data_IF_810689638184
#
_entry.id   IF_810689638184
#
_cell.length_a   1.000
_cell.length_b   1.000
_cell.length_c   1.000
_cell.angle_alpha   90.00
_cell.angle_beta   90.00
_cell.angle_gamma   90.00
#
_symmetry.space_group_name_H-M   'P 1'
#
loop_
_entity.id
_entity.type
_entity.pdbx_description
1 polymer ?
#
# COMPACT_ATOMS: atom_id res chain seq x y z
N UNK A 1 14.46 69.43 6.67
CA UNK A 1 12.82 68.61 6.61
C UNK A 1 12.63 67.74 5.83
N UNK A 2 13.72 66.95 5.09
CA UNK A 2 13.62 65.49 4.31
C UNK A 2 13.55 64.45 5.65
N UNK A 3 15.16 64.63 6.23
CA UNK A 3 15.76 63.88 6.76
C UNK A 3 14.39 63.32 8.21
N UNK A 4 14.01 64.25 8.80
CA UNK A 4 12.91 64.11 9.95
C UNK A 4 11.86 62.97 9.43
N UNK A 5 11.13 62.92 8.33
CA UNK A 5 10.39 62.38 8.41
C UNK A 5 10.36 60.97 7.59
N UNK A 6 11.87 60.29 7.68
CA UNK A 6 11.79 59.18 7.44
C UNK A 6 12.32 58.55 8.72
N UNK A 7 12.65 58.90 9.84
CA UNK A 7 13.23 58.79 11.33
C UNK A 7 11.15 58.63 11.94
N UNK A 8 10.27 59.36 11.43
CA UNK A 8 9.15 59.14 11.66
C UNK A 8 8.23 57.68 11.36
N UNK A 9 8.59 57.44 10.28
CA UNK A 9 8.17 56.11 9.91
C UNK A 9 8.69 54.55 9.87
N UNK A 10 9.97 54.50 11.10
CA UNK A 10 10.41 53.35 12.04
C UNK A 10 9.46 53.36 13.03
N UNK A 11 8.58 53.86 13.59
CA UNK A 11 7.77 54.03 14.66
C UNK A 11 6.57 53.14 15.02
N UNK A 12 6.12 52.31 13.76
CA UNK A 12 4.94 51.54 13.56
C UNK A 12 5.29 50.09 13.44
N UNK A 13 6.57 49.72 13.03
CA UNK A 13 6.53 48.51 13.32
C UNK A 13 6.36 47.71 14.17
N UNK A 14 4.86 47.93 14.64
CA UNK A 14 4.39 46.84 15.52
C UNK A 14 4.76 45.25 15.06
N UNK A 15 5.59 44.25 15.99
CA UNK A 15 6.46 43.04 15.66
C UNK A 15 5.50 42.45 15.54
N UNK A 16 4.55 41.81 14.84
CA UNK A 16 3.65 40.80 15.36
C UNK A 16 4.47 39.26 15.93
N UNK A 17 4.26 39.73 17.34
CA UNK A 17 5.14 38.27 17.58
C UNK A 17 4.10 36.96 17.24
N UNK A 18 4.81 36.78 15.98
CA UNK A 18 4.34 35.02 15.77
C UNK A 18 4.72 34.11 16.72
N UNK A 19 4.02 33.77 17.54
CA UNK A 19 4.11 32.95 18.83
C UNK A 19 3.99 31.64 18.12
N UNK A 20 5.20 31.08 17.28
CA UNK A 20 5.05 29.62 16.98
C UNK A 20 4.42 28.78 18.14
N UNK A 21 2.90 28.54 18.25
CA UNK A 21 2.57 27.29 18.73
C UNK A 21 3.28 26.09 18.19
N UNK A 22 4.25 26.23 18.80
CA UNK A 22 4.37 24.25 18.11
C UNK A 22 3.60 23.48 18.92
N UNK A 23 2.31 23.18 18.12
CA UNK A 23 1.42 21.87 18.73
C UNK A 23 2.33 20.65 18.23
N UNK A 24 2.59 20.59 19.25
CA UNK A 24 3.21 18.94 19.31
C UNK A 24 1.95 18.54 19.20
N UNK A 25 1.74 18.20 17.62
CA UNK A 25 0.60 17.06 17.53
C UNK A 25 1.09 16.09 18.10
N UNK A 26 0.96 15.61 19.46
CA UNK A 26 1.30 14.23 20.61
C UNK A 26 -0.40 13.47 19.98
N UNK A 27 -0.01 12.79 18.86
CA UNK A 27 -1.11 11.84 18.72
C UNK A 27 -0.98 10.85 19.50
N UNK A 28 -2.70 10.97 20.63
CA UNK A 28 -2.66 10.43 21.55
C UNK A 28 -3.02 9.32 21.16
N UNK A 29 -2.01 8.04 20.82
CA UNK A 29 -2.20 6.86 20.88
C UNK A 29 -2.83 6.18 22.12
N UNK A 30 -3.72 5.49 22.08
CA UNK A 30 -4.19 4.89 23.59
C UNK A 30 -3.42 3.33 23.62
N UNK A 31 -2.80 3.26 24.74
CA UNK A 31 -2.27 2.35 25.53
C UNK A 31 -3.40 1.00 25.67
N UNK A 32 -2.77 0.07 24.92
CA UNK A 32 -3.65 -1.20 24.94
C UNK A 32 -2.30 -2.36 25.50
N UNK A 33 -3.15 -3.39 26.47
CA UNK A 33 -2.00 -4.66 26.82
C UNK A 33 -2.76 -5.97 25.96
N UNK A 34 -2.24 -6.92 25.70
CA UNK A 34 -2.81 -8.14 25.80
C UNK A 34 -2.32 -9.77 26.42
N UNK A 35 -3.20 -10.02 26.21
CA UNK A 35 -3.43 -10.85 27.49
C UNK A 35 -4.28 -12.00 26.56
N UNK A 36 -3.17 -13.19 26.90
CA UNK A 36 -2.91 -14.67 26.10
C UNK A 36 -3.98 -15.43 27.13
N UNK A 37 -5.06 -16.12 26.59
CA UNK A 37 -5.55 -17.03 27.37
C UNK A 37 -5.72 -18.16 26.54
N UNK A 38 -4.94 -18.67 25.25
CA UNK A 38 -4.64 -19.68 24.33
C UNK A 38 -4.42 -20.88 26.13
N UNK A 39 -5.20 -22.19 25.17
CA UNK A 39 -4.12 -23.11 26.57
C UNK A 39 -2.65 -23.29 25.56
N UNK A 40 -2.69 -23.29 24.46
CA UNK A 40 -0.88 -23.23 23.77
C UNK A 40 -0.17 -21.51 23.67
N UNK A 41 0.72 -21.29 24.06
CA UNK A 41 0.62 -19.60 23.94
C UNK A 41 1.60 -19.70 22.37
N UNK A 42 1.73 -18.27 21.79
CA UNK A 42 1.44 -18.68 20.27
C UNK A 42 2.30 -16.97 20.03
N UNK A 43 3.56 -17.39 20.16
CA UNK A 43 4.61 -15.63 20.24
C UNK A 43 4.43 -15.32 18.54
N UNK A 44 4.34 -15.99 17.36
CA UNK A 44 4.35 -15.61 16.11
C UNK A 44 2.94 -15.02 16.28
N UNK A 45 1.85 -15.23 16.44
CA UNK A 45 0.45 -14.42 16.39
C UNK A 45 0.21 -13.24 17.95
N UNK A 46 0.91 -13.50 18.86
CA UNK A 46 0.94 -12.31 19.68
C UNK A 46 1.66 -11.00 18.72
N UNK A 47 2.75 -11.35 18.12
CA UNK A 47 3.85 -10.22 17.15
C UNK A 47 3.28 -9.93 15.70
N UNK A 48 2.19 -10.73 15.41
CA UNK A 48 1.05 -10.35 14.71
C UNK A 48 0.07 -9.34 14.89
N UNK A 49 -0.70 -9.56 16.32
CA UNK A 49 -1.70 -8.20 16.27
C UNK A 49 -0.87 -7.00 16.84
N UNK A 50 0.33 -7.54 17.61
CA UNK A 50 1.12 -6.21 17.96
C UNK A 50 1.58 -5.04 16.64
N UNK A 51 1.63 -6.29 15.28
CA UNK A 51 2.04 -5.33 13.97
C UNK A 51 0.76 -4.91 13.53
N UNK A 52 -0.43 -5.17 13.77
CA UNK A 52 -1.64 -4.53 13.27
C UNK A 52 -1.96 -3.50 14.25
N UNK A 53 -1.85 -3.77 15.56
CA UNK A 53 -2.01 -2.20 16.47
C UNK A 53 -1.12 -1.06 16.20
N UNK A 54 0.16 -1.58 15.66
CA UNK A 54 1.10 -0.73 15.46
C UNK A 54 0.31 0.45 14.12
N UNK A 55 0.46 -0.51 13.49
CA UNK A 55 0.31 0.24 11.57
C UNK A 55 -0.72 0.80 11.53
N UNK A 56 -1.84 0.33 12.33
CA UNK A 56 -3.07 0.84 12.68
C UNK A 56 -2.99 2.84 13.33
N UNK A 57 -1.70 2.74 13.54
CA UNK A 57 -1.37 4.12 14.47
C UNK A 57 -2.40 4.77 15.91
N UNK A 58 -3.14 4.32 15.71
CA UNK A 58 -3.81 4.32 17.10
C UNK A 58 -3.86 4.21 18.01
N UNK A 59 -2.94 2.73 18.44
CA UNK A 59 -2.30 2.73 19.71
C UNK A 59 -0.86 2.42 19.71
N UNK A 60 -0.45 2.28 21.57
CA UNK A 60 0.62 1.58 21.92
C UNK A 60 0.19 0.28 22.27
N UNK A 61 0.75 -0.36 21.83
CA UNK A 61 0.51 -1.72 21.96
C UNK A 61 1.70 -2.33 22.90
N UNK A 62 1.58 -2.77 24.50
CA UNK A 62 2.45 -3.45 25.09
C UNK A 62 3.00 -4.19 24.38
N UNK A 63 4.50 -5.20 24.47
CA UNK A 63 5.47 -5.49 23.59
C UNK A 63 5.07 -7.20 24.85
N UNK A 64 4.90 -6.89 25.85
CA UNK A 64 4.83 -7.98 26.34
C UNK A 64 3.92 -9.56 26.35
N UNK A 65 4.06 -10.33 26.37
CA UNK A 65 3.59 -11.79 26.25
C UNK A 65 2.88 -12.02 27.34
N UNK A 66 1.55 -11.16 27.93
CA UNK A 66 0.95 -11.62 29.20
C UNK A 66 0.14 -13.19 29.30
N UNK A 67 0.26 -13.49 30.11
CA UNK A 67 -0.72 -14.67 30.41
C UNK A 67 -2.08 -14.71 31.14
N UNK A 68 -2.92 -15.10 31.14
CA UNK A 68 -4.11 -14.90 31.54
C UNK A 68 -5.78 -16.00 31.43
N UNK A 69 -6.04 -15.82 32.09
CA UNK A 69 -7.62 -16.64 31.62
C UNK A 69 -8.68 -15.50 31.03
N UNK A 70 -9.06 -15.90 29.84
CA UNK A 70 -10.07 -15.59 28.87
C UNK A 70 -11.10 -15.05 29.60
N UNK A 71 -11.56 -16.14 30.05
CA UNK A 71 -12.80 -16.00 31.02
C UNK A 71 -13.14 -14.93 32.17
N UNK A 72 -12.10 -14.94 32.98
CA UNK A 72 -12.17 -13.49 34.08
C UNK A 72 -12.30 -12.33 33.63
N UNK A 73 -12.79 -11.63 34.42
CA UNK A 73 -13.00 -10.05 34.39
C UNK A 73 -12.14 -9.44 35.02
N UNK A 74 -11.28 -10.06 35.36
CA UNK A 74 -9.91 -9.29 36.56
C UNK A 74 -9.12 -8.78 35.17
N UNK A 75 -8.71 -7.66 35.73
CA UNK A 75 -7.74 -6.84 35.29
C UNK A 75 -6.69 -6.43 36.04
N UNK A 76 -5.40 -7.02 35.78
CA UNK A 76 -3.82 -7.01 36.58
C UNK A 76 -4.08 -5.71 36.69
N UNK A 77 -2.76 -5.75 37.13
CA UNK A 77 -2.03 -3.94 37.45
C UNK A 77 -1.81 -3.09 35.95
N UNK A 78 -2.23 -3.25 35.15
CA UNK A 78 -2.37 -2.77 33.77
C UNK A 78 -3.32 -1.46 33.86
N UNK A 79 -3.59 -1.29 35.19
CA UNK A 79 -3.78 0.33 35.49
C UNK A 79 -3.78 1.26 34.50
N UNK A 80 -2.22 1.22 33.89
CA UNK A 80 -1.89 2.54 33.54
C UNK A 80 -2.17 2.31 31.98
N UNK A 81 -2.61 0.80 31.46
CA UNK A 81 -3.15 1.29 30.00
C UNK A 81 -4.44 1.70 30.07
N UNK A 82 -4.90 2.15 28.78
CA UNK A 82 -6.27 2.62 28.67
C UNK A 82 -7.23 1.28 28.61
N UNK A 83 -6.63 0.31 27.69
CA UNK A 83 -7.18 -1.54 27.23
C UNK A 83 -6.57 -2.17 27.44
N UNK A 84 -7.34 -2.94 27.71
CA UNK A 84 -6.70 -4.59 27.90
C UNK A 84 -7.73 -5.66 26.96
N UNK A 85 -6.90 -6.27 26.10
CA UNK A 85 -7.19 -6.79 25.25
C UNK A 85 -7.30 -8.83 25.53
N UNK A 86 -7.88 -9.31 26.22
CA UNK A 86 -8.07 -10.47 26.19
C UNK A 86 -8.07 -11.39 25.09
N UNK A 87 -7.83 -12.41 25.04
CA UNK A 87 -7.43 -13.02 23.62
C UNK A 87 -7.17 -14.76 23.89
N UNK A 88 -8.08 -15.93 22.97
CA UNK A 88 -7.94 -17.02 23.10
C UNK A 88 -7.83 -17.88 21.76
N UNK A 89 -6.77 -18.44 21.06
CA UNK A 89 -6.50 -18.91 19.81
C UNK A 89 -6.21 -20.76 20.29
N UNK A 90 -7.23 -21.14 19.65
CA UNK A 90 -7.38 -22.58 19.04
C UNK A 90 -7.69 -23.10 18.08
N UNK A 91 -6.31 -24.39 17.67
CA UNK A 91 -6.20 -24.87 16.42
C UNK A 91 -6.56 -26.14 16.33
N UNK A 92 -7.85 -26.94 16.63
CA UNK A 92 -8.11 -27.99 16.53
C UNK A 92 -8.52 -28.46 15.44
N UNK A 93 -9.88 -27.52 14.92
CA UNK A 93 -10.56 -28.16 13.86
C UNK A 93 -10.65 -27.15 12.79
N UNK A 94 -9.64 -26.14 12.50
CA UNK A 94 -9.21 -25.41 11.82
C UNK A 94 -8.67 -24.08 13.07
N UNK A 95 -9.33 -22.81 12.74
CA UNK A 95 -8.52 -21.95 13.73
C UNK A 95 -9.91 -20.82 14.10
N UNK A 96 -9.88 -21.05 15.51
CA UNK A 96 -10.73 -20.19 16.43
C UNK A 96 -9.80 -19.09 17.32
N UNK A 97 -10.59 -17.91 17.34
CA UNK A 97 -9.83 -16.83 18.01
C UNK A 97 -11.18 -16.15 19.06
N UNK A 98 -11.40 -16.29 20.52
CA UNK A 98 -12.16 -15.34 20.96
C UNK A 98 -11.41 -14.40 21.76
N UNK A 99 -11.73 -13.24 21.85
CA UNK A 99 -11.19 -11.99 21.76
C UNK A 99 -12.23 -10.92 22.71
N UNK A 100 -11.97 -10.33 23.91
CA UNK A 100 -12.73 -9.53 24.49
C UNK A 100 -11.50 -8.50 24.99
N UNK A 101 -12.34 -7.34 25.12
CA UNK A 101 -11.91 -5.61 25.04
C UNK A 101 -12.23 -5.20 25.84
N UNK A 102 -11.83 -4.93 27.23
CA UNK A 102 -12.11 -4.07 28.42
C UNK A 102 -11.16 -2.71 28.39
N UNK A 103 -12.20 -1.91 29.04
CA UNK A 103 -11.82 -0.33 28.91
C UNK A 103 -11.46 -0.31 30.65
N UNK A 104 -9.93 -0.01 30.82
CA UNK A 104 -9.69 -0.24 32.39
C UNK A 104 -9.53 0.88 33.24
N UNK A 105 -10.19 1.94 32.96
CA UNK A 105 -10.78 2.87 33.78
C UNK A 105 -11.86 2.52 34.91
N UNK A 106 -12.62 1.77 34.22
CA UNK A 106 -14.22 1.39 34.82
C UNK A 106 -14.17 -0.25 34.92
N UNK A 107 -13.49 -0.89 34.39
CA UNK A 107 -13.53 -2.14 34.04
C UNK A 107 -14.88 -2.80 33.44
N UNK A 108 -15.19 -2.06 32.25
CA UNK A 108 -16.33 -2.33 31.56
C UNK A 108 -15.96 -2.96 30.28
N UNK A 109 -16.40 -4.54 30.26
CA UNK A 109 -16.21 -4.66 28.66
C UNK A 109 -16.73 -4.05 27.59
N UNK A 110 -16.13 -3.65 26.50
CA UNK A 110 -16.63 -3.06 25.66
C UNK A 110 -16.78 -3.42 24.47
N UNK A 111 -16.35 -4.54 24.05
CA UNK A 111 -16.29 -5.49 23.40
C UNK A 111 -16.12 -7.15 23.03
N UNK A 112 -16.86 -8.21 22.56
CA UNK A 112 -16.38 -9.63 22.55
C UNK A 112 -17.29 -10.40 21.50
N UNK A 113 -16.00 -11.17 20.99
CA UNK A 113 -16.47 -11.88 19.91
C UNK A 113 -16.03 -13.12 19.65
N UNK A 114 -16.30 -14.04 18.50
CA UNK A 114 -15.33 -14.90 17.90
C UNK A 114 -15.61 -15.14 16.17
N UNK A 115 -14.36 -15.80 16.53
CA UNK A 115 -13.93 -15.65 14.85
C UNK A 115 -13.77 -17.53 14.72
N UNK A 116 -14.15 -17.58 13.90
CA UNK A 116 -13.55 -18.94 13.23
C UNK A 116 -12.88 -19.21 11.56
N UNK A 117 -12.08 -19.96 11.07
CA UNK A 117 -11.50 -20.06 9.95
C UNK A 117 -11.06 -21.74 10.07
N UNK A 118 -12.04 -22.55 8.67
CA UNK A 118 -11.62 -23.73 8.70
C UNK A 118 -9.71 -24.14 8.61
N UNK A 119 -8.97 -23.14 7.93
CA UNK A 119 -7.92 -23.43 7.63
C UNK A 119 -6.76 -22.95 8.54
N UNK A 120 -5.41 -24.21 9.26
CA UNK A 120 -5.17 -23.18 10.14
C UNK A 120 -4.03 -22.21 9.53
N UNK A 121 -3.82 -22.48 8.30
CA UNK A 121 -2.81 -21.76 7.54
C UNK A 121 -3.11 -19.96 7.24
N UNK A 122 -5.08 -20.07 7.36
CA UNK A 122 -5.20 -18.51 7.49
C UNK A 122 -5.76 -17.94 9.05
N UNK A 123 -4.55 -18.69 9.21
CA UNK A 123 -5.14 -17.69 11.37
C UNK A 123 -4.77 -16.79 10.88
N UNK A 124 -3.67 -15.80 10.20
CA UNK A 124 -3.17 -14.29 10.46
C UNK A 124 -4.73 -13.36 10.06
N UNK A 125 -5.41 -13.54 8.98
CA UNK A 125 -6.32 -12.88 8.93
C UNK A 125 -7.66 -13.48 10.11
N UNK A 126 -7.63 -13.59 10.99
CA UNK A 126 -8.25 -13.69 12.51
C UNK A 126 -8.16 -12.53 13.31
N UNK A 127 -6.59 -12.47 13.52
CA UNK A 127 -5.71 -11.34 13.58
C UNK A 127 -6.12 -9.91 13.23
N UNK A 128 -5.99 -10.34 11.81
CA UNK A 128 -6.36 -9.28 11.17
C UNK A 128 -7.85 -8.31 11.26
N UNK A 129 -8.66 -9.31 11.38
CA UNK A 129 -10.10 -8.95 11.38
C UNK A 129 -10.48 -8.40 12.53
N UNK A 130 -10.36 -9.19 13.91
CA UNK A 130 -9.95 -8.59 15.12
C UNK A 130 -9.48 -7.67 15.08
N UNK A 131 -8.70 -6.83 15.16
CA UNK A 131 -8.09 -5.61 15.36
C UNK A 131 -8.41 -4.68 14.53
N UNK A 132 -8.89 -4.67 13.17
CA UNK A 132 -9.79 -4.10 12.40
C UNK A 132 -11.38 -3.98 13.28
N UNK A 133 -11.77 -4.91 13.23
CA UNK A 133 -13.21 -5.14 14.43
C UNK A 133 -12.99 -3.60 15.50
N UNK A 134 -11.66 -4.14 16.49
CA UNK A 134 -11.42 -2.91 17.72
C UNK A 134 -11.32 -2.11 16.90
N UNK A 135 -10.80 -0.99 15.85
CA UNK A 135 -10.50 0.52 15.69
C UNK A 135 -11.94 0.54 15.45
N UNK A 136 -12.80 -0.32 14.79
CA UNK A 136 -14.24 0.54 14.94
C UNK A 136 -15.21 0.70 15.45
N UNK A 137 -15.16 -0.57 16.31
CA UNK A 137 -15.83 -0.27 17.46
C UNK A 137 -15.45 0.64 18.60
N UNK A 138 -14.00 0.85 18.56
CA UNK A 138 -13.28 2.08 19.57
C UNK A 138 -13.41 3.99 18.65
N UNK A 139 -14.54 3.50 17.23
CA UNK A 139 -14.51 4.54 16.67
C UNK A 139 -13.16 5.25 16.37
N UNK A 140 -12.07 4.77 15.97
CA UNK A 140 -11.12 5.18 15.00
C UNK A 140 -11.23 5.19 13.66
N UNK A 141 -10.00 5.62 12.97
CA UNK A 141 -10.43 5.45 11.60
C UNK A 141 -9.92 4.48 10.99
N UNK A 142 -10.95 3.82 10.15
CA UNK A 142 -10.77 2.49 9.48
C UNK A 142 -9.55 2.12 8.88
N UNK A 143 -9.17 0.89 9.78
CA UNK A 143 -8.06 0.09 8.88
C UNK A 143 -8.66 -1.35 8.69
N UNK A 144 -9.60 -1.43 7.65
CA UNK A 144 -10.17 -2.26 6.73
C UNK A 144 -9.36 -2.90 5.55
N UNK A 145 -8.38 -1.77 5.15
CA UNK A 145 -7.19 -2.82 4.42
C UNK A 145 -6.25 -3.78 4.68
N UNK A 146 -5.89 -4.16 6.45
CA UNK A 146 -5.19 -5.11 6.25
C UNK A 146 -6.08 -6.56 6.77
N UNK A 147 -7.34 -6.45 6.05
CA UNK A 147 -7.75 -7.51 5.87
C UNK A 147 -8.38 -8.15 4.23
N UNK A 148 -7.58 -6.98 3.20
CA UNK A 148 -7.32 -6.84 2.10
C UNK A 148 -6.11 -8.65 1.31
N UNK A 149 -6.42 -9.02 0.55
CA UNK A 149 -5.53 -9.77 0.31
C UNK A 149 -4.19 -8.76 -0.47
N UNK A 150 -3.20 -9.45 -0.69
CA UNK A 150 -1.62 -8.82 -1.45
C UNK A 150 -1.84 -9.72 -2.68
N UNK A 151 -1.51 -9.57 -3.96
CA UNK A 151 -0.91 -10.06 -4.65
C UNK A 151 0.39 -9.65 -5.55
N UNK A 152 1.55 -10.09 -5.37
CA UNK A 152 2.71 -10.55 -5.92
C UNK A 152 2.89 -11.48 -7.06
N UNK A 153 4.01 -10.87 -7.99
CA UNK A 153 4.87 -12.14 -8.88
C UNK A 153 6.20 -12.26 -8.63
N UNK A 154 7.16 -13.30 -8.05
CA UNK A 154 8.09 -13.40 -7.96
C UNK A 154 8.94 -14.43 -8.97
N UNK A 155 10.46 -13.99 -9.50
CA UNK A 155 10.92 -15.07 -10.52
C UNK A 155 11.31 -16.07 -9.50
N UNK A 156 10.98 -17.36 -10.14
CA UNK A 156 11.17 -18.97 -9.84
C UNK A 156 12.22 -19.28 -9.95
N UNK A 157 12.43 -19.25 -11.85
CA UNK A 157 14.10 -19.48 -12.01
C UNK A 157 13.91 -18.53 -13.22
N UNK A 158 14.95 -18.49 -14.25
CA UNK A 158 15.14 -17.95 -15.08
C UNK A 158 13.98 -18.59 -16.06
N UNK A 159 13.29 -17.31 -17.26
CA UNK A 159 12.15 -17.23 -17.67
C UNK A 159 10.73 -17.53 -17.35
N UNK A 160 10.51 -18.18 -15.69
CA UNK A 160 9.68 -18.96 -14.91
C UNK A 160 9.05 -17.52 -13.72
N UNK A 161 8.70 -17.66 -13.66
CA UNK A 161 7.84 -16.37 -12.59
C UNK A 161 6.39 -17.37 -11.41
N UNK A 162 5.94 -17.40 -10.41
CA UNK A 162 4.67 -17.22 -9.97
C UNK A 162 4.28 -16.23 -9.17
N UNK A 163 2.88 -16.55 -9.10
CA UNK A 163 2.04 -15.23 -8.86
C UNK A 163 1.28 -15.68 -7.63
N UNK A 164 1.95 -15.03 -6.46
CA UNK A 164 1.26 -14.84 -5.39
C UNK A 164 0.02 -14.72 -4.76
N UNK A 165 -0.60 -15.10 -4.04
CA UNK A 165 -1.52 -14.46 -2.79
C UNK A 165 -0.91 -14.56 -1.21
N UNK A 166 -1.61 -13.18 -0.85
CA UNK A 166 -1.14 -13.15 0.43
C UNK A 166 -2.29 -12.35 1.70
N UNK A 167 -1.97 -12.59 3.25
CA UNK A 167 -2.64 -11.34 4.06
C UNK A 167 -1.34 -10.64 3.44
N UNK A 168 -1.57 -9.13 4.03
CA UNK A 168 -0.32 -8.17 3.91
C UNK A 168 0.45 -8.24 4.80
N UNK A 169 0.93 -8.84 6.33
CA UNK A 169 1.82 -9.63 6.82
C UNK A 169 2.94 -10.06 5.94
N UNK A 170 2.25 -11.20 4.94
CA UNK A 170 2.73 -12.42 3.77
C UNK A 170 3.21 -13.89 5.38
N UNK A 171 2.06 -13.60 6.20
CA UNK A 171 2.24 -14.67 6.93
C UNK A 171 1.35 -16.04 6.29
N UNK A 172 0.44 -15.71 5.43
CA UNK A 172 0.02 -16.65 4.87
C UNK A 172 0.22 -16.46 3.12
N UNK A 173 0.40 -17.71 2.46
CA UNK A 173 1.35 -17.26 1.11
C UNK A 173 0.45 -18.72 0.32
N UNK A 174 -0.31 -18.85 -0.79
CA UNK A 174 -0.62 -19.42 -1.59
C UNK A 174 -0.13 -19.21 -2.97
N UNK A 175 0.67 -19.83 -3.77
CA UNK A 175 0.76 -19.61 -5.43
C UNK A 175 -0.81 -19.90 -6.29
N UNK A 176 -1.03 -19.04 -7.22
CA UNK A 176 -2.20 -19.20 -7.85
C UNK A 176 -1.75 -19.10 -9.38
N UNK A 177 -0.91 -18.96 -9.71
CA UNK A 177 -0.04 -19.20 -11.32
C UNK A 177 1.09 -19.62 -10.98
N UNK A 178 1.43 -20.32 -11.33
CA UNK A 178 2.84 -20.99 -11.98
C UNK A 178 3.42 -21.82 -13.36
N UNK A 179 4.50 -22.40 -13.59
CA UNK A 179 4.80 -22.89 -14.87
C UNK A 179 5.28 -22.21 -16.25
N UNK A 180 5.50 -20.86 -15.81
CA UNK A 180 5.35 -19.96 -17.15
C UNK A 180 6.21 -18.80 -16.32
N UNK A 181 6.05 -17.81 -17.30
CA UNK A 181 6.54 -16.79 -17.19
C UNK A 181 5.23 -15.45 -17.48
N UNK A 182 5.03 -15.52 -16.05
CA UNK A 182 3.59 -14.48 -15.59
C UNK A 182 3.55 -13.44 -14.63
N UNK A 183 3.48 -12.18 -14.87
CA UNK A 183 4.27 -10.85 -14.15
C UNK A 183 2.93 -10.04 -13.86
N UNK A 184 3.36 -8.74 -13.43
CA UNK A 184 2.56 -7.67 -13.18
C UNK A 184 1.09 -7.87 -12.79
N UNK A 185 0.71 -8.71 -11.91
CA UNK A 185 -0.62 -8.76 -11.14
C UNK A 185 -1.38 -7.62 -10.58
N UNK A 186 -2.85 -7.28 -11.38
CA UNK A 186 -3.58 -6.32 -10.95
C UNK A 186 -4.94 -6.51 -10.28
N UNK A 187 -5.34 -6.26 -9.03
CA UNK A 187 -6.87 -6.87 -8.76
C UNK A 187 -7.72 -5.85 -9.44
N UNK A 188 -8.93 -6.60 -10.24
CA UNK A 188 -9.82 -6.17 -10.87
C UNK A 188 -10.78 -5.12 -10.17
N UNK A 189 -10.46 -5.25 -9.41
CA UNK A 189 -11.54 -4.40 -8.95
C UNK A 189 -11.38 -4.47 -7.14
N UNK A 190 -12.43 -3.69 -6.73
CA UNK A 190 -12.75 -3.89 -4.57
C UNK A 190 -13.06 -5.23 -4.09
N UNK A 191 -13.49 -6.14 -4.69
CA UNK A 191 -14.05 -7.35 -4.31
C UNK A 191 -12.78 -8.07 -4.68
N UNK A 192 -11.78 -7.97 -4.68
CA UNK A 192 -10.47 -9.11 -5.09
C UNK A 192 -11.01 -10.70 -5.33
N UNK A 193 -12.16 -10.91 -6.23
CA UNK A 193 -12.55 -11.96 -7.33
C UNK A 193 -11.46 -12.59 -8.17
N UNK A 194 -11.28 -11.82 -8.67
CA UNK A 194 -9.79 -11.59 -9.98
C UNK A 194 -8.85 -10.54 -10.06
N UNK A 195 -8.51 -11.05 -10.58
CA UNK A 195 -7.08 -10.43 -10.87
C UNK A 195 -6.89 -10.35 -12.49
N UNK A 196 -5.69 -9.18 -13.22
CA UNK A 196 -5.44 -8.81 -14.22
C UNK A 196 -3.76 -9.74 -14.34
N UNK A 197 -3.34 -9.86 -14.92
CA UNK A 197 -1.66 -10.45 -15.22
C UNK A 197 -1.09 -10.60 -16.62
N UNK A 198 -0.26 -10.47 -16.80
CA UNK A 198 0.27 -10.77 -18.23
C UNK A 198 1.35 -11.92 -18.28
N UNK A 199 0.81 -12.68 -19.33
CA UNK A 199 1.77 -13.92 -19.64
C UNK A 199 2.55 -13.67 -21.04
N UNK A 200 3.82 -14.30 -20.72
CA UNK A 200 4.61 -14.62 -21.49
C UNK A 200 4.90 -15.90 -22.38
N UNK A 201 3.88 -16.60 -21.86
CA UNK A 201 4.09 -17.75 -22.64
C UNK A 201 4.20 -18.65 -23.89
N UNK A 202 2.95 -17.71 -24.72
CA UNK A 202 3.19 -17.20 -25.65
C UNK A 202 3.66 -16.63 -26.56
N UNK A 203 4.31 -16.67 -27.96
CA UNK A 203 4.98 -15.74 -28.60
C UNK A 203 4.74 -14.47 -28.35
N UNK A 204 3.46 -13.93 -28.17
CA UNK A 204 2.83 -12.78 -28.33
C UNK A 204 2.08 -12.20 -26.85
N UNK A 205 2.89 -11.67 -26.32
CA UNK A 205 2.42 -11.42 -24.94
C UNK A 205 1.25 -10.58 -24.84
N UNK A 206 0.05 -11.27 -23.94
CA UNK A 206 -0.97 -11.28 -23.31
C UNK A 206 -1.55 -11.10 -22.02
N UNK A 207 -1.99 -10.02 -21.73
CA UNK A 207 -3.18 -9.69 -20.84
C UNK A 207 -4.42 -10.41 -20.17
N UNK A 208 -4.14 -11.00 -19.75
CA UNK A 208 -4.88 -12.33 -18.97
C UNK A 208 -5.81 -11.87 -17.54
N UNK A 209 -7.03 -12.53 -17.55
CA UNK A 209 -7.80 -12.27 -16.26
C UNK A 209 -8.35 -13.70 -16.05
N UNK A 210 -7.95 -13.48 -14.05
CA UNK A 210 -8.06 -14.76 -13.51
C UNK A 210 -9.12 -14.89 -12.79
N UNK A 211 -10.07 -15.45 -12.04
CA UNK A 211 -11.03 -15.64 -11.02
C UNK A 211 -10.15 -16.38 -10.04
N UNK A 212 -9.97 -15.96 -8.47
CA UNK A 212 -9.09 -16.75 -8.00
C UNK A 212 -10.24 -18.03 -7.00
N UNK A 213 -11.21 -17.90 -7.20
CA UNK A 213 -12.20 -19.13 -6.18
C UNK A 213 -12.38 -20.30 -7.97
N UNK A 214 -12.81 -19.42 -8.88
CA UNK A 214 -13.91 -20.59 -9.82
C UNK A 214 -12.57 -20.87 -10.74
N UNK A 215 -11.14 -20.46 -10.74
CA UNK A 215 -10.00 -21.03 -11.73
C UNK A 215 -10.29 -20.15 -13.08
N UNK A 216 -11.91 -19.67 -13.41
CA UNK A 216 -11.96 -19.22 -14.82
C UNK A 216 -10.95 -17.89 -15.08
N UNK A 217 -10.20 -18.48 -16.94
CA UNK A 217 -9.53 -17.38 -17.17
C UNK A 217 -10.34 -16.91 -18.58
N UNK A 218 -9.90 -15.26 -18.80
CA UNK A 218 -9.85 -14.96 -20.04
C UNK A 218 -8.63 -13.94 -20.47
N UNK A 219 -8.56 -14.17 -21.62
CA UNK A 219 -7.51 -13.25 -22.60
C UNK A 219 -8.32 -12.11 -22.64
N UNK A 220 -7.87 -10.80 -22.35
CA UNK A 220 -8.57 -9.33 -22.85
C UNK A 220 -7.70 -8.70 -23.97
N UNK A 221 -6.39 -8.87 -24.00
CA UNK A 221 -5.67 -8.04 -25.20
C UNK A 221 -4.27 -8.99 -25.02
N UNK A 222 -3.63 -8.96 -26.47
CA UNK A 222 -2.61 -8.96 -26.55
C UNK A 222 -1.47 -7.69 -27.18
N UNK A 223 -0.48 -7.65 -27.35
CA UNK A 223 0.54 -6.90 -27.77
C UNK A 223 1.63 -7.63 -28.60
N UNK A 224 2.38 -7.24 -30.12
CA UNK A 224 3.47 -7.19 -30.19
C UNK A 224 4.58 -7.15 -29.57
N UNK A 225 5.05 -6.03 -28.62
CA UNK A 225 5.66 -5.66 -27.61
C UNK A 225 4.80 -5.71 -26.07
N UNK A 226 5.44 -4.83 -25.24
CA UNK A 226 4.93 -5.17 -23.75
C UNK A 226 3.16 -4.72 -23.40
N UNK A 227 2.79 -5.40 -22.55
CA UNK A 227 1.14 -5.31 -22.07
C UNK A 227 0.80 -5.48 -21.19
N UNK A 228 0.75 -4.58 -20.28
CA UNK A 228 0.49 -4.41 -18.75
C UNK A 228 -0.81 -3.80 -18.25
N UNK A 229 -1.24 -4.15 -17.46
CA UNK A 229 -2.38 -3.45 -16.53
C UNK A 229 -1.89 -2.69 -15.78
N UNK A 230 -1.87 -1.62 -15.90
CA UNK A 230 -1.01 -0.31 -14.92
C UNK A 230 -2.16 -0.08 -14.23
N UNK A 231 -3.60 0.27 -14.60
CA UNK A 231 -4.57 0.69 -13.24
C UNK A 231 -5.92 -0.05 -14.03
N UNK A 232 -6.91 -0.14 -13.01
CA UNK A 232 -8.48 0.17 -13.00
C UNK A 232 -9.36 0.64 -12.68
N UNK A 233 -10.05 0.96 -13.51
CA UNK A 233 -11.53 2.24 -12.88
C UNK A 233 -11.74 1.41 -11.49
N UNK A 234 -12.38 2.45 -10.90
CA UNK A 234 -13.22 2.31 -9.45
C UNK A 234 -14.07 0.98 -9.80
N UNK A 235 -14.90 1.39 -10.53
CA UNK A 235 -16.36 1.03 -11.04
C UNK A 235 -15.88 -0.50 -12.10
N UNK A 236 -14.47 -0.74 -12.53
CA UNK A 236 -13.93 -2.53 -12.71
C UNK A 236 -14.46 -2.32 -14.39
N UNK A 237 -15.36 -1.44 -14.69
CA UNK A 237 -15.26 -1.23 -16.73
C UNK A 237 -14.38 -0.99 -17.35
N UNK A 238 -12.99 -0.21 -17.25
CA UNK A 238 -12.32 0.27 -17.88
C UNK A 238 -10.60 0.20 -17.40
N UNK A 239 -9.79 -0.27 -17.90
CA UNK A 239 -8.80 -0.77 -17.48
C UNK A 239 -7.57 0.32 -18.66
N UNK A 240 -6.73 0.84 -17.41
CA UNK A 240 -5.28 2.07 -18.44
C UNK A 240 -4.45 0.54 -18.30
N UNK A 241 -4.04 0.55 -19.84
CA UNK A 241 -3.16 -0.64 -19.98
C UNK A 241 -1.40 0.16 -20.85
N UNK A 242 -0.59 -0.60 -20.13
CA UNK A 242 0.62 0.00 -21.20
C UNK A 242 0.54 -1.07 -22.07
N UNK A 243 0.54 -0.54 -23.51
CA UNK A 243 0.85 -1.18 -24.53
C UNK A 243 2.05 -0.79 -25.57
N UNK A 244 2.65 -1.59 -26.28
CA UNK A 244 3.72 -1.27 -27.23
C UNK A 244 3.44 -2.43 -29.22
N UNK A 245 2.48 -2.23 -29.01
CA UNK A 245 1.88 -2.44 -30.23
C UNK A 245 2.93 -2.15 -31.83
N UNK A 246 3.66 -1.81 -31.73
CA UNK A 246 4.36 -1.37 -32.41
C UNK A 246 6.22 -0.96 -32.07
N UNK A 247 6.47 -1.45 -31.14
CA UNK A 247 7.79 -1.66 -30.36
C UNK A 247 7.89 0.31 -29.55
N UNK A 248 6.63 1.37 -29.93
CA UNK A 248 6.69 2.38 -28.82
C UNK A 248 5.67 2.15 -28.16
N UNK A 249 6.07 2.39 -26.36
CA UNK A 249 4.87 2.14 -25.30
C UNK A 249 4.13 3.59 -25.16
N UNK A 250 2.70 3.60 -24.99
CA UNK A 250 1.86 4.47 -24.84
C UNK A 250 0.99 3.73 -23.89
N UNK A 251 0.13 4.71 -23.24
CA UNK A 251 -0.92 4.08 -22.79
C UNK A 251 -2.44 4.21 -23.19
N UNK A 252 -3.10 3.16 -22.99
CA UNK A 252 -4.74 3.03 -23.73
C UNK A 252 -5.92 2.86 -22.47
N UNK A 253 -6.67 3.09 -23.08
CA UNK A 253 -7.62 2.69 -21.67
C UNK A 253 -8.66 1.66 -23.08
N UNK A 254 -9.03 0.77 -22.08
CA UNK A 254 -9.54 -0.19 -22.98
C UNK A 254 -10.25 -1.19 -22.11
N UNK A 255 -11.72 -1.54 -22.58
CA UNK A 255 -13.04 -2.48 -21.40
C UNK A 255 -12.40 -3.74 -20.95
N UNK A 256 -13.12 -3.77 -19.73
CA UNK A 256 -12.42 -5.16 -18.69
C UNK A 256 -12.64 -6.45 -19.51
N UNK A 257 -13.89 -5.48 -20.05
CA UNK A 257 -14.22 -7.54 -21.38
C UNK A 257 -13.42 -7.60 -22.51
N UNK A 258 -12.42 -6.37 -22.49
CA UNK A 258 -11.55 -6.76 -24.24
C UNK A 258 -12.46 -5.97 -25.37
N UNK A 259 -11.97 -5.86 -26.19
CA UNK A 259 -12.13 -4.90 -27.71
C UNK A 259 -11.69 -3.73 -28.17
N UNK A 260 -12.18 -2.68 -28.63
CA UNK A 260 -11.63 -1.93 -28.70
C UNK A 260 -10.39 -0.99 -27.93
N UNK A 261 -9.71 -0.19 -28.27
CA UNK A 261 -8.60 -0.12 -27.44
C UNK A 261 -8.29 1.89 -27.86
N UNK A 262 -8.52 2.30 -27.02
CA UNK A 262 -8.50 4.30 -27.01
C UNK A 262 -7.11 4.79 -26.94
N UNK A 263 -6.27 4.98 -27.58
CA UNK A 263 -4.65 5.60 -27.12
C UNK A 263 -5.06 6.96 -26.00
N UNK A 264 -4.49 6.95 -25.30
CA UNK A 264 -4.32 7.51 -24.16
C UNK A 264 -3.45 9.10 -24.63
N UNK A 265 -1.99 8.27 -24.70
CA UNK A 265 -1.14 9.06 -24.71
C UNK A 265 -0.48 8.53 -26.30
N UNK A 266 0.55 9.82 -26.90
CA UNK A 266 0.75 9.31 -28.19
C UNK A 266 2.32 10.04 -28.14
N UNK A 267 3.14 9.82 -27.73
CA UNK A 267 4.42 10.61 -27.36
C UNK A 267 5.48 9.58 -28.11
N UNK A 268 6.19 10.14 -28.64
CA UNK A 268 7.06 9.83 -29.46
C UNK A 268 8.00 8.73 -29.23
N UNK A 269 8.14 8.10 -28.05
CA UNK A 269 9.42 7.54 -26.79
C UNK A 269 8.43 7.49 -25.53
N UNK A 270 8.98 6.75 -24.54
CA UNK A 270 8.39 5.70 -23.59
C UNK A 270 6.96 6.49 -22.68
N UNK A 271 6.28 6.08 -23.14
CA UNK A 271 5.11 6.72 -22.13
C UNK A 271 4.27 5.45 -21.14
N UNK A 272 4.68 4.94 -19.62
CA UNK A 272 4.35 3.70 -18.59
C UNK A 272 3.20 4.34 -17.75
N UNK A 273 2.94 3.27 -17.43
CA UNK A 273 2.52 2.88 -15.64
C UNK A 273 1.59 4.32 -15.40
N UNK A 274 0.56 4.38 -16.69
CA UNK A 274 -0.24 5.00 -16.53
C UNK A 274 -1.29 4.51 -14.74
N UNK A 275 -1.94 5.51 -14.34
CA UNK A 275 -2.96 5.86 -13.47
C UNK A 275 -3.92 6.93 -12.79
N UNK A 276 -4.83 6.24 -12.59
CA UNK A 276 -5.69 7.34 -12.63
C UNK A 276 -5.76 8.03 -11.18
N UNK A 277 -6.25 9.03 -11.44
CA UNK A 277 -5.91 10.35 -10.46
C UNK A 277 -7.15 11.16 -10.93
N UNK A 278 -7.51 12.67 -9.89
CA UNK A 278 -8.27 13.32 -9.46
C UNK A 278 -9.82 12.62 -9.75
N UNK A 279 -10.09 11.32 -8.78
CA UNK A 279 -11.39 11.05 -8.71
C UNK A 279 -11.52 10.56 -10.59
N UNK A 280 -10.52 9.94 -11.08
CA UNK A 280 -10.53 9.08 -12.23
C UNK A 280 -11.05 10.19 -13.63
N UNK A 281 -11.09 11.77 -13.34
CA UNK A 281 -10.81 12.89 -14.68
C UNK A 281 -9.34 12.79 -15.62
N UNK A 282 -8.70 12.51 -14.49
CA UNK A 282 -6.85 12.48 -14.84
C UNK A 282 -6.10 11.17 -15.01
N UNK A 283 -4.94 11.29 -15.34
CA UNK A 283 -3.91 10.35 -15.38
C UNK A 283 -3.09 10.59 -15.38
N UNK A 284 -2.06 10.05 -14.21
CA UNK A 284 -0.77 10.26 -13.86
C UNK A 284 0.10 9.15 -14.42
N UNK A 285 1.24 9.58 -15.13
CA UNK A 285 2.08 8.26 -15.85
C UNK A 285 3.41 8.88 -15.90
N UNK A 286 4.70 7.41 -16.16
CA UNK A 286 6.10 8.07 -16.35
C UNK A 286 5.87 8.20 -17.76
N UNK A 287 6.93 9.35 -17.88
CA UNK A 287 7.43 9.59 -19.51
C UNK A 287 9.01 9.91 -19.54
N UNK A 288 9.41 9.74 -20.58
CA UNK A 288 11.04 10.53 -20.39
C UNK A 288 10.74 11.71 -21.85
N UNK A 289 9.72 12.16 -21.89
CA UNK A 289 9.64 13.52 -22.87
C UNK A 289 10.70 14.52 -22.49
N UNK A 290 11.83 14.55 -20.83
CA UNK A 290 12.00 15.70 -21.01
C UNK A 290 13.58 15.35 -20.84
N UNK A 291 13.72 13.91 -21.76
CA UNK A 291 15.42 13.09 -21.79
C UNK A 291 15.50 12.06 -20.83
N UNK A 292 14.48 12.06 -19.69
CA UNK A 292 14.67 11.04 -18.55
C UNK A 292 13.22 10.73 -18.09
N UNK A 293 13.40 9.64 -17.60
CA UNK A 293 11.76 9.10 -17.08
C UNK A 293 11.74 10.07 -15.31
N UNK A 294 10.53 10.69 -15.63
CA UNK A 294 9.40 11.73 -15.07
C UNK A 294 8.11 11.51 -15.46
N UNK A 295 7.16 12.19 -13.80
CA UNK A 295 6.20 12.08 -13.91
C UNK A 295 5.05 13.05 -14.27
N UNK A 296 4.18 12.57 -15.31
CA UNK A 296 3.37 13.68 -15.74
C UNK A 296 1.55 13.58 -15.96
N UNK A 297 1.09 14.17 -15.55
CA UNK A 297 -0.66 14.52 -15.66
C UNK A 297 -1.22 14.80 -16.78
N UNK A 298 -2.05 13.78 -17.73
CA UNK A 298 -2.84 14.72 -18.74
C UNK A 298 -4.62 14.23 -18.07
N UNK A 299 -5.34 15.04 -18.50
CA UNK A 299 -6.73 15.34 -18.49
C UNK A 299 -7.19 13.40 -19.54
N UNK A 300 -8.28 12.96 -19.36
CA UNK A 300 -8.71 12.09 -19.77
C UNK A 300 -9.45 12.59 -21.48
N UNK A 301 -9.89 13.96 -21.19
CA UNK A 301 -10.69 14.63 -22.29
C UNK A 301 -10.03 15.42 -22.52
N UNK A 302 -8.76 16.03 -22.57
CA UNK A 302 -7.87 17.38 -23.19
C UNK A 302 -6.34 16.64 -23.80
N UNK A 303 -5.70 17.34 -24.34
CA UNK A 303 -4.76 16.64 -24.67
C UNK A 303 -3.58 17.57 -24.50
N UNK A 304 -3.76 18.26 -23.19
CA UNK A 304 -2.65 19.09 -22.50
C UNK A 304 -1.87 18.33 -21.67
N UNK A 305 -0.33 18.11 -21.71
CA UNK A 305 0.06 17.26 -20.63
C UNK A 305 1.01 18.02 -19.86
N UNK A 306 1.19 18.14 -18.34
CA UNK A 306 1.69 18.69 -17.37
C UNK A 306 2.67 17.74 -16.55
N UNK A 307 3.82 18.40 -16.19
CA UNK A 307 4.81 18.07 -15.33
C UNK A 307 4.18 17.73 -13.89
N UNK A 308 4.52 16.75 -13.07
CA UNK A 308 3.79 16.45 -11.69
C UNK A 308 5.13 16.49 -11.02
N UNK A 309 5.76 16.02 -11.03
CA UNK A 309 7.37 16.19 -10.31
C UNK A 309 8.55 16.43 -10.73
N UNK A 310 8.94 17.33 -9.80
CA UNK A 310 10.07 18.58 -10.08
C UNK A 310 11.07 17.91 -9.40
N UNK A 311 11.09 17.08 -8.45
CA UNK A 311 12.65 16.24 -7.88
C UNK A 311 13.38 15.27 -8.40
N UNK A 312 14.38 15.08 -8.38
CA UNK A 312 15.18 13.60 -9.20
C UNK A 312 15.01 13.86 -10.46
N UNK A 313 15.84 12.96 -10.99
CA UNK A 313 16.02 12.55 -12.88
C UNK A 313 15.91 11.31 -13.31
N UNK A 314 15.31 10.34 -12.54
CA UNK A 314 14.72 8.96 -12.86
C UNK A 314 13.85 8.71 -11.42
N UNK A 315 12.36 9.17 -11.98
CA UNK A 315 11.31 8.87 -11.36
C UNK A 315 10.16 7.55 -11.86
N UNK A 316 10.61 6.75 -12.05
CA UNK A 316 10.22 5.11 -12.49
C UNK A 316 9.25 4.30 -12.12
N UNK A 317 8.07 4.74 -10.89
CA UNK A 317 6.77 4.23 -10.89
C UNK A 317 6.22 5.10 -9.96
N UNK A 318 5.24 4.98 -10.29
CA UNK A 318 3.85 6.24 -9.88
C UNK A 318 2.84 5.51 -9.58
N UNK A 319 2.12 5.72 -8.42
CA UNK A 319 0.99 5.68 -8.05
C UNK A 319 0.09 7.02 -7.06
N UNK A 320 -1.16 7.19 -7.44
CA UNK A 320 -2.21 8.17 -7.27
C UNK A 320 -3.69 7.59 -6.39
N UNK A 321 -3.72 8.73 -5.11
CA UNK A 321 -5.46 8.98 -4.73
C UNK A 321 -5.63 10.00 -4.57
N UNK A 322 -6.83 10.32 -5.02
CA UNK A 322 -6.92 11.39 -5.13
C UNK A 322 -5.86 12.75 -5.44
N UNK A 323 -5.56 13.48 -4.70
CA UNK A 323 -4.83 14.54 -5.16
C UNK A 323 -3.47 14.52 -5.03
N UNK A 324 -3.16 13.39 -4.31
CA UNK A 324 -1.80 13.04 -3.45
C UNK A 324 -1.32 11.87 -4.69
N UNK A 325 -0.16 12.14 -4.74
CA UNK A 325 0.91 11.15 -5.95
C UNK A 325 1.94 10.58 -5.07
N UNK A 326 2.28 9.47 -5.43
CA UNK A 326 3.83 8.41 -4.72
C UNK A 326 4.42 8.33 -5.89
N UNK A 327 6.22 7.87 -5.85
CA UNK A 327 6.44 7.85 -6.55
C UNK A 327 7.89 7.30 -6.10
N UNK A 328 8.53 6.59 -6.88
CA UNK A 328 9.88 6.20 -6.52
C UNK A 328 10.77 6.67 -7.50
N UNK A 329 12.24 7.14 -6.43
CA UNK A 329 13.07 8.24 -6.92
C UNK A 329 14.58 7.65 -7.18
N UNK A 330 15.52 8.01 -7.94
CA UNK A 330 16.73 7.75 -7.86
C UNK A 330 17.54 8.79 -7.31
N UNK A 331 18.02 8.60 -5.85
CA UNK A 331 18.33 9.73 -5.29
C UNK A 331 20.15 9.78 -5.68
N UNK A 332 20.56 9.08 -6.55
CA UNK A 332 22.22 9.42 -7.37
C UNK A 332 22.19 9.96 -8.51
N UNK A 333 22.87 10.85 -8.58
CA UNK A 333 23.02 11.46 -10.00
C UNK A 333 24.40 10.65 -11.33
N UNK A 334 24.34 9.76 -10.63
CA UNK A 334 25.67 8.71 -11.22
C UNK A 334 24.83 7.93 -12.23
N UNK A 335 24.16 7.94 -12.93
CA UNK A 335 23.79 6.55 -13.87
C UNK A 335 24.92 5.43 -13.34
N UNK A 336 25.68 5.38 -13.11
CA UNK A 336 26.77 3.94 -12.70
C UNK A 336 26.97 3.84 -11.00
N UNK A 337 26.72 4.39 -10.49
CA UNK A 337 26.88 4.95 -9.36
C UNK A 337 25.30 3.35 -8.62
N UNK A 338 25.92 3.40 -6.76
CA UNK A 338 24.73 2.40 -6.63
C UNK A 338 23.40 2.55 -6.61
N UNK A 339 22.58 2.58 -7.24
CA UNK A 339 21.02 2.90 -7.58
C UNK A 339 20.08 2.34 -6.27
N UNK A 340 20.35 3.63 -5.42
CA UNK A 340 19.41 4.20 -4.18
C UNK A 340 18.35 4.44 -4.23
N UNK A 341 16.56 3.69 -4.52
CA UNK A 341 15.58 4.40 -4.97
C UNK A 341 15.03 5.09 -3.33
N UNK A 342 14.32 5.80 -3.66
CA UNK A 342 13.49 6.25 -2.13
C UNK A 342 11.87 6.44 -2.53
N UNK A 343 10.73 6.21 -1.76
CA UNK A 343 9.69 6.75 -2.07
C UNK A 343 9.21 8.45 -1.66
N UNK A 344 8.95 9.04 -2.46
CA UNK A 344 8.52 10.37 -2.26
C UNK A 344 6.62 10.38 -2.34
N UNK A 345 6.50 11.51 -1.66
CA UNK A 345 5.37 12.10 -1.84
C UNK A 345 5.15 13.31 -2.26
N UNK A 346 4.15 13.50 -3.06
CA UNK A 346 3.79 15.01 -3.90
C UNK A 346 2.43 14.98 -3.89
N UNK A 347 1.68 16.05 -4.40
CA UNK A 347 0.31 16.21 -4.76
C UNK A 347 0.07 16.88 -6.35
N UNK A 348 -1.12 16.59 -6.87
CA UNK A 348 -0.63 17.18 -8.27
C UNK A 348 -1.04 18.62 -8.70
N UNK A 349 -0.86 19.40 -7.41
CA UNK A 349 -1.44 21.20 -7.46
C UNK A 349 0.16 21.52 -6.82
N UNK A 350 0.63 21.19 -6.42
CA UNK A 350 2.24 21.58 -5.48
C UNK A 350 3.73 20.85 -6.02
N UNK A 351 4.54 21.32 -6.19
CA UNK A 351 5.82 20.91 -6.61
C UNK A 351 6.26 20.71 -5.12
N UNK A 352 5.91 20.94 -4.15
CA UNK A 352 6.40 20.70 -2.89
C UNK A 352 6.19 18.95 -2.62
N UNK A 353 7.42 18.25 -2.67
CA UNK A 353 7.44 16.82 -2.31
C UNK A 353 8.31 16.52 -0.93
N UNK A 354 7.82 15.35 -0.47
CA UNK A 354 8.10 14.87 1.32
C UNK A 354 8.60 13.78 0.87
N UNK A 355 10.10 13.42 1.50
CA UNK A 355 10.57 11.45 1.28
C UNK A 355 9.43 11.11 2.31
N UNK A 356 9.15 9.61 2.05
CA UNK A 356 8.66 8.79 2.98
C UNK A 356 9.63 7.49 3.05
N UNK A 357 10.75 7.28 2.59
CA UNK A 357 11.34 6.58 2.73
C UNK A 357 13.20 7.08 2.70
N UNK A 358 14.25 7.07 3.25
CA UNK A 358 15.52 7.62 3.44
C UNK A 358 16.77 6.55 2.86
N UNK A 359 16.45 5.34 3.18
CA UNK A 359 17.70 3.98 2.94
C UNK A 359 17.35 2.84 2.64
N UNK A 360 17.70 2.17 1.52
CA UNK A 360 18.15 1.42 0.69
C UNK A 360 17.45 1.04 -0.84
N UNK A 361 16.70 0.34 -1.27
CA UNK A 361 16.04 0.41 -2.12
C UNK A 361 15.02 0.32 -2.63
N UNK A 362 14.42 1.18 -2.70
CA UNK A 362 12.46 1.34 -2.69
C UNK A 362 11.98 1.49 -3.78
N UNK A 363 11.04 0.69 -4.61
CA UNK A 363 9.97 0.99 -5.43
C UNK A 363 8.63 0.23 -5.44
N UNK A 364 8.19 0.46 -6.53
CA UNK A 364 6.61 0.01 -6.42
C UNK A 364 5.37 0.89 -5.75
N UNK A 365 5.32 2.00 -5.28
CA UNK A 365 4.80 2.24 -4.14
C UNK A 365 3.31 2.30 -4.34
N UNK A 366 2.14 1.82 -4.09
CA UNK A 366 0.87 1.47 -4.36
C UNK A 366 0.36 2.00 -2.97
N UNK A 367 -1.03 2.99 -3.06
CA UNK A 367 -1.87 3.62 -1.83
C UNK A 367 -2.86 2.63 -1.48
N UNK A 368 -3.36 2.41 -0.59
CA UNK A 368 -4.35 1.64 -0.40
C UNK A 368 -5.62 2.26 -0.61
N UNK A 369 -6.60 1.94 -0.95
CA UNK A 369 -8.16 2.43 -1.57
C UNK A 369 -8.49 3.43 -0.85
N UNK A 370 -8.19 4.01 0.63
CA UNK A 370 -8.41 4.79 1.49
C UNK A 370 -7.10 6.05 1.52
N UNK A 371 -6.35 5.55 0.52
CA UNK A 371 -5.37 6.71 0.39
C UNK A 371 -4.55 6.78 1.63
N UNK A 372 -4.71 5.85 2.77
CA UNK A 372 -4.00 6.41 4.49
C UNK A 372 -2.59 5.87 4.40
N UNK A 373 -2.53 4.54 3.79
CA UNK A 373 -1.32 3.41 3.77
C UNK A 373 -0.74 4.07 2.06
N UNK A 374 0.96 3.76 2.48
CA UNK A 374 1.54 3.19 0.70
C UNK A 374 2.38 1.93 1.60
N UNK A 375 2.14 1.30 0.50
CA UNK A 375 2.46 0.02 0.54
C UNK A 375 4.01 0.27 -0.37
N UNK A 376 5.12 -0.91 -0.55
CA UNK A 376 6.21 -0.07 -1.59
C UNK A 376 7.09 -1.88 -1.19
N UNK A 377 7.77 -1.89 -2.56
CA UNK A 377 9.04 -3.06 -2.12
C UNK A 377 10.35 -2.41 -2.04
N UNK A 378 10.86 -3.31 -1.18
CA UNK A 378 12.10 -3.15 -0.37
C UNK A 378 12.98 -4.13 -0.74
N UNK A 379 14.15 -3.82 -1.88
CA UNK A 379 15.06 -4.55 -1.95
C UNK A 379 16.63 -4.81 -1.19
N UNK A 380 17.11 -5.86 -0.38
CA UNK A 380 18.45 -5.86 0.09
C UNK A 380 18.77 -7.29 -1.00
N UNK A 381 19.69 -6.99 -1.56
CA UNK A 381 20.77 -8.03 -2.63
C UNK A 381 19.79 -9.12 -3.32
N UNK A 382 19.00 -10.31 -3.44
CA UNK A 382 18.99 -11.02 -3.87
C UNK A 382 17.35 -11.29 -2.68
N UNK A 383 16.73 -10.59 -1.72
CA UNK A 383 15.99 -10.52 -1.06
C UNK A 383 14.87 -8.92 -1.02
N UNK A 384 13.29 -9.40 -0.73
CA UNK A 384 12.36 -8.58 -0.83
C UNK A 384 12.19 -8.19 0.20
N UNK A 385 11.67 -7.67 1.20
CA UNK A 385 10.67 -6.95 1.98
C UNK A 385 9.22 -6.04 1.30
N UNK A 386 8.17 -6.19 2.12
CA UNK A 386 7.10 -5.29 1.43
C UNK A 386 7.36 -4.39 2.93
N UNK A 387 7.05 -3.09 2.49
CA UNK A 387 6.74 -1.80 3.40
C UNK A 387 5.80 -1.16 3.39
N UNK A 388 5.26 -0.91 4.63
CA UNK A 388 4.02 -0.22 4.69
C UNK A 388 4.56 1.11 5.51
N UNK A 389 3.97 2.11 4.93
CA UNK A 389 3.77 3.17 5.49
C UNK A 389 2.55 3.83 6.03
N UNK A 390 2.11 4.44 6.97
CA UNK A 390 0.72 5.30 7.60
C UNK A 390 1.00 6.52 7.41
N UNK A 391 0.09 7.25 6.35
CA UNK A 391 0.64 8.73 6.23
C UNK A 391 0.49 9.45 7.48
N UNK A 392 -0.79 9.20 8.02
CA UNK A 392 -0.72 9.94 9.06
C UNK A 392 -0.46 9.92 9.92
N UNK A 393 -0.25 8.77 11.07
CA UNK A 393 0.47 8.17 11.92
C UNK A 393 2.22 8.09 11.75
N UNK A 394 2.63 8.57 10.67
CA UNK A 394 3.93 8.05 10.32
C UNK A 394 4.47 6.91 10.69
N UNK A 395 3.49 5.56 11.30
CA UNK A 395 4.45 4.12 11.69
C UNK A 395 4.66 3.92 10.29
N UNK A 396 5.38 2.91 10.33
CA UNK A 396 6.09 1.97 8.93
C UNK A 396 6.22 1.09 10.01
N UNK A 397 5.84 -0.15 8.78
CA UNK A 397 6.53 -2.04 9.10
C UNK A 397 6.72 -2.12 7.85
N UNK A 398 7.59 -3.48 7.84
CA UNK A 398 8.76 -4.36 7.11
C UNK A 398 8.46 -5.67 7.05
N UNK A 399 7.89 -6.33 6.29
CA UNK A 399 8.02 -7.78 6.22
C UNK A 399 8.54 -8.10 5.63
N UNK A 400 9.78 -9.25 5.57
CA UNK A 400 10.39 -10.03 5.07
C UNK A 400 9.45 -10.79 4.50
N UNK A 401 9.97 -10.85 2.88
CA UNK A 401 9.27 -12.03 2.11
C UNK A 401 10.28 -12.77 1.96
N UNK A 402 10.09 -14.18 2.56
CA UNK A 402 11.39 -15.53 2.38
C UNK A 402 11.32 -15.78 0.56
N UNK A 403 11.98 -15.26 0.12
CA UNK A 403 12.63 -16.44 -0.92
C UNK A 403 13.30 -15.53 -2.41
N UNK A 404 12.41 -15.29 -3.42
CA UNK A 404 13.69 -14.33 -4.39
C UNK A 404 12.75 -13.22 -4.71
N UNK A 405 13.99 -12.15 -5.15
CA UNK A 405 13.07 -11.16 -5.45
C UNK A 405 11.73 -10.74 -6.30
N UNK A 406 11.18 -10.15 -5.49
CA UNK A 406 9.32 -9.51 -6.24
C UNK A 406 9.76 -9.02 -7.19
N UNK A 407 8.79 -9.11 -8.81
CA UNK A 407 9.04 -8.65 -9.51
C UNK A 407 7.82 -7.14 -9.65
N UNK A 408 6.70 -7.21 -8.92
CA UNK A 408 5.26 -6.61 -9.08
C UNK A 408 4.27 -6.71 -8.17
N UNK A 409 3.85 -5.90 -7.47
CA UNK A 409 2.65 -6.48 -6.00
C UNK A 409 1.62 -5.43 -6.81
N UNK A 410 0.45 -5.95 -6.08
CA UNK A 410 -0.91 -5.17 -6.10
C UNK A 410 -1.57 -5.68 -4.90
N UNK A 411 -2.95 -4.73 -3.93
CA UNK A 411 -3.23 -5.39 -3.37
C UNK A 411 -4.63 -4.69 -2.51
#
# INVERSE_FOLDING_TARGET
MRILLLMLLSLNLFAIDARLKIETDVEHRSKISLVDGSDNANNKFFNLLLSDFKISGHFIADGVHHRGDISSNFISTEKSKEYVLKYALSDSSGSKLNIRLFKTSNGKEIFKKSYAIPRVSKTPFLAHRAVSDINNILKYSSISWINRYVIFARYTMPKRSEIVLADYTFSYQKSIISGGLSLFPKWADAKQQSFYYTSYADEIPSLNKLNIYTGSKSKIASSEGMIVCSDVKRDGSKLLVTMAPNAQSDIYEISSWGGSKKRVTSFGDIDVNGKYANSESDIVFVSNRMGYANIFKKSLNQSTISQVVYRGRNNNSVDAHGNKVVYSSRESHSSFGQNTFNIYLTSLNSSTTRPLTTTGSNLSPHFSNDGSIVQYIKHRGQNSSIGYINLNSKQSLLFPVNGKKIQSIDW
#
